data_IF_183259513614
#
_entry.id   IF_183259513614
#
_cell.length_a   1.000
_cell.length_b   1.000
_cell.length_c   1.000
_cell.angle_alpha   90.00
_cell.angle_beta   90.00
_cell.angle_gamma   90.00
#
_symmetry.space_group_name_H-M   'P 1'
#
loop_
_entity.id
_entity.type
_entity.pdbx_description
1 polymer ?
#
# COMPACT_ATOMS: atom_id res chain seq x y z
N UNK A 1 35.48 -24.23 17.50
CA UNK A 1 34.38 -23.26 17.01
C UNK A 1 33.79 -23.39 18.25
N UNK A 2 32.82 -22.79 18.58
CA UNK A 2 31.73 -22.46 19.81
C UNK A 2 30.54 -22.58 18.84
N UNK A 3 29.58 -23.57 18.90
CA UNK A 3 28.36 -23.54 18.43
C UNK A 3 27.53 -22.33 19.28
N UNK A 4 27.33 -21.41 18.33
CA UNK A 4 26.31 -20.34 18.85
C UNK A 4 24.87 -21.25 19.83
N UNK A 5 24.38 -21.57 20.72
CA UNK A 5 23.43 -21.87 21.19
C UNK A 5 21.95 -20.77 21.01
N UNK A 6 21.35 -21.85 20.24
CA UNK A 6 20.03 -21.06 19.26
C UNK A 6 19.23 -20.45 20.55
N UNK A 7 18.89 -18.80 20.74
CA UNK A 7 18.04 -18.69 21.57
C UNK A 7 16.74 -19.71 21.47
N UNK A 8 16.46 -20.33 22.93
CA UNK A 8 15.04 -20.71 23.09
C UNK A 8 14.18 -19.53 23.56
N UNK A 9 13.32 -19.36 22.90
CA UNK A 9 12.27 -18.46 23.57
C UNK A 9 11.02 -19.23 23.86
N UNK A 10 10.20 -19.20 25.18
CA UNK A 10 9.08 -19.56 25.32
C UNK A 10 8.02 -18.60 25.47
N UNK A 11 7.11 -18.40 24.44
CA UNK A 11 6.03 -17.35 24.30
C UNK A 11 4.79 -18.39 25.08
N UNK A 12 4.09 -17.48 25.87
CA UNK A 12 2.54 -18.47 26.03
C UNK A 12 1.76 -17.80 24.97
N UNK A 13 1.16 -19.36 25.01
CA UNK A 13 0.06 -19.07 23.72
C UNK A 13 -1.49 -18.59 23.99
N UNK A 14 -1.53 -17.91 25.34
CA UNK A 14 -2.10 -16.49 25.00
C UNK A 14 -2.07 -15.23 24.51
N UNK A 15 -1.04 -14.92 25.06
CA UNK A 15 -0.16 -13.72 24.46
C UNK A 15 0.11 -13.75 22.60
N UNK A 16 0.53 -15.09 21.93
CA UNK A 16 0.53 -15.26 20.96
C UNK A 16 -1.02 -14.77 20.15
N UNK A 17 -2.07 -15.57 20.89
CA UNK A 17 -3.41 -15.93 20.28
C UNK A 17 -4.12 -14.62 20.25
N UNK A 18 -3.73 -13.33 21.15
CA UNK A 18 -3.96 -12.01 21.15
C UNK A 18 -3.15 -10.90 20.42
N UNK A 19 -2.01 -11.20 20.40
CA UNK A 19 -0.91 -10.72 19.32
C UNK A 19 -1.95 -10.86 18.07
N UNK A 20 -2.08 -12.10 17.36
CA UNK A 20 -2.53 -12.08 16.24
C UNK A 20 -3.74 -11.92 15.97
N UNK A 21 -4.98 -11.65 16.86
CA UNK A 21 -6.12 -11.08 17.49
C UNK A 21 -6.29 -9.56 16.98
N UNK A 22 -5.09 -8.53 17.49
CA UNK A 22 -4.98 -7.28 17.35
C UNK A 22 -4.37 -7.45 15.86
N UNK A 23 -3.30 -7.91 15.54
CA UNK A 23 -3.23 -7.97 14.00
C UNK A 23 -4.07 -8.48 12.42
N UNK A 24 -4.81 -9.25 13.18
CA UNK A 24 -6.39 -9.34 11.94
C UNK A 24 -7.08 -7.88 12.63
N UNK A 25 -7.33 -7.50 13.25
CA UNK A 25 -8.00 -6.09 13.76
C UNK A 25 -7.37 -5.32 13.13
N UNK A 26 -5.97 -4.89 12.87
CA UNK A 26 -5.48 -3.96 12.57
C UNK A 26 -5.75 -4.28 10.59
N UNK A 27 -5.42 -5.37 10.00
CA UNK A 27 -5.43 -5.87 8.78
C UNK A 27 -6.87 -5.19 8.63
N UNK A 28 -7.92 -5.57 9.50
CA UNK A 28 -9.52 -5.32 8.79
C UNK A 28 -9.96 -3.77 8.60
N UNK A 29 -9.36 -3.16 9.61
CA UNK A 29 -8.96 -1.69 9.62
C UNK A 29 -8.64 -0.62 8.64
N UNK A 30 -7.59 -1.13 8.72
CA UNK A 30 -6.88 -0.65 7.34
C UNK A 30 -7.12 -1.04 6.20
N UNK A 31 -7.63 -2.47 6.03
CA UNK A 31 -8.81 -2.57 4.64
C UNK A 31 -10.07 -1.44 4.58
N UNK A 32 -10.85 -1.53 5.45
CA UNK A 32 -12.18 -0.78 5.98
C UNK A 32 -11.74 0.72 5.17
N UNK A 33 -10.45 0.93 5.81
CA UNK A 33 -10.52 2.20 6.03
C UNK A 33 -9.82 3.14 4.00
N UNK A 34 -9.39 2.11 3.45
CA UNK A 34 -8.66 1.88 2.19
C UNK A 34 -9.42 3.10 1.17
N UNK A 35 -10.63 2.34 1.05
CA UNK A 35 -11.28 3.27 -0.08
C UNK A 35 -11.64 4.83 0.09
N UNK A 36 -11.97 4.87 1.27
CA UNK A 36 -11.98 6.70 1.75
C UNK A 36 -10.86 7.22 1.48
N UNK A 37 -9.23 6.84 1.64
CA UNK A 37 -8.18 6.93 2.05
C UNK A 37 -7.74 6.94 0.28
N UNK A 38 -7.86 6.42 -0.27
CA UNK A 38 -8.52 6.13 -1.99
C UNK A 38 -8.64 7.32 -2.58
N UNK A 39 -9.89 7.25 -2.20
CA UNK A 39 -11.03 8.74 -2.63
C UNK A 39 -10.59 10.16 -2.30
N UNK A 40 -10.05 10.23 -1.40
CA UNK A 40 -9.19 11.25 -0.76
C UNK A 40 -7.97 11.88 -1.12
N UNK A 41 -7.14 10.72 -1.59
CA UNK A 41 -5.88 10.99 -2.25
C UNK A 41 -6.77 11.29 -4.06
N UNK A 42 -6.98 10.69 -4.57
CA UNK A 42 -7.89 10.98 -5.89
C UNK A 42 -8.20 12.26 -5.89
N UNK A 43 -9.11 12.90 -4.75
CA UNK A 43 -9.53 13.95 -4.87
C UNK A 43 -8.83 15.30 -4.53
N UNK A 44 -7.51 14.74 -4.11
CA UNK A 44 -6.17 15.86 -3.65
C UNK A 44 -5.39 15.58 -4.80
N UNK A 45 -5.30 14.58 -5.37
CA UNK A 45 -4.28 14.63 -7.47
C UNK A 45 -4.99 14.88 -8.41
N UNK A 46 -6.33 14.69 -8.09
CA UNK A 46 -7.01 16.02 -9.16
C UNK A 46 -7.08 17.64 -8.86
N UNK A 47 -6.75 17.60 -7.79
CA UNK A 47 -6.79 18.87 -7.75
C UNK A 47 -5.54 19.69 -7.73
N UNK A 48 -4.22 18.87 -7.21
CA UNK A 48 -3.37 19.44 -8.06
C UNK A 48 -2.84 18.79 -9.88
N UNK A 49 -3.56 17.97 -10.38
CA UNK A 49 -3.65 18.12 -11.94
C UNK A 49 -4.09 19.36 -12.39
N UNK A 50 -5.35 19.92 -11.62
CA UNK A 50 -5.82 20.85 -12.06
C UNK A 50 -5.00 22.29 -12.06
N UNK A 51 -4.27 22.73 -11.14
CA UNK A 51 -3.18 23.49 -10.80
C UNK A 51 -2.49 23.41 -12.32
N UNK A 52 -1.83 22.04 -12.30
CA UNK A 52 -0.84 21.70 -13.13
C UNK A 52 -1.22 22.33 -14.86
N UNK A 53 -2.53 21.75 -14.77
CA UNK A 53 -3.10 22.28 -16.17
C UNK A 53 -3.61 23.98 -16.42
N UNK A 54 -3.78 24.81 -15.03
CA UNK A 54 -3.90 26.01 -15.64
C UNK A 54 -2.58 26.15 -15.28
N UNK A 55 -1.69 25.79 -14.87
CA UNK A 55 -0.19 26.61 -15.22
C UNK A 55 0.41 26.42 -16.80
N UNK A 56 0.53 25.10 -16.96
CA UNK A 56 0.56 24.79 -18.35
C UNK A 56 -0.07 25.63 -19.82
N UNK A 57 -1.24 26.02 -19.07
CA UNK A 57 -2.69 26.95 -19.85
C UNK A 57 -1.89 28.19 -19.90
N UNK A 58 -1.28 28.90 -18.48
CA UNK A 58 -1.10 29.91 -18.66
C UNK A 58 0.67 30.75 -19.46
N UNK A 59 1.66 29.62 -19.47
CA UNK A 59 2.68 29.38 -19.66
C UNK A 59 3.20 28.67 -21.32
N UNK A 60 1.79 28.32 -21.86
CA UNK A 60 1.70 27.89 -23.20
C UNK A 60 2.46 28.85 -24.53
N UNK A 61 2.47 29.77 -24.35
CA UNK A 61 3.23 30.14 -25.10
C UNK A 61 5.03 30.03 -24.78
N UNK A 62 5.66 29.75 -24.33
CA UNK A 62 6.56 28.66 -23.66
C UNK A 62 6.89 27.50 -24.24
N UNK A 63 5.81 27.15 -24.62
CA UNK A 63 6.34 25.73 -25.10
C UNK A 63 6.77 25.59 -26.12
N UNK A 64 7.62 24.64 -26.45
CA UNK A 64 8.60 24.23 -27.86
C UNK A 64 8.40 22.85 -28.26
N UNK A 65 8.83 22.67 -29.27
CA UNK A 65 9.05 21.36 -29.95
C UNK A 65 7.53 20.52 -29.82
N UNK A 66 6.62 21.57 -30.80
CA UNK A 66 4.94 21.26 -31.06
C UNK A 66 5.33 20.04 -32.41
N UNK A 67 4.74 19.46 -31.96
CA UNK A 67 4.26 17.95 -33.15
C UNK A 67 3.13 17.14 -33.40
N UNK A 68 3.00 16.65 -34.42
CA UNK A 68 1.42 15.81 -34.33
C UNK A 68 1.65 14.45 -34.04
N UNK A 69 0.98 13.97 -34.01
CA UNK A 69 0.66 12.24 -34.16
C UNK A 69 -0.75 12.02 -34.56
N UNK A 70 -0.65 11.26 -35.69
CA UNK A 70 -1.59 10.89 -35.94
C UNK A 70 -2.17 9.16 -35.71
N UNK A 71 -3.31 8.95 -35.58
CA UNK A 71 -4.04 7.92 -34.65
C UNK A 71 -4.43 7.60 -36.13
N UNK A 72 -4.32 6.32 -36.37
CA UNK A 72 -4.71 5.56 -38.16
C UNK A 72 -6.52 4.96 -38.17
N UNK A 73 -6.83 5.01 -36.61
CA UNK A 73 -8.10 4.55 -36.16
C UNK A 73 -8.78 5.36 -35.57
N UNK A 74 -8.50 6.45 -35.69
CA UNK A 74 -9.40 7.35 -35.16
C UNK A 74 -9.01 8.70 -36.30
N UNK A 75 -9.92 9.94 -36.25
CA UNK A 75 -9.95 10.72 -37.00
C UNK A 75 -9.30 12.14 -36.32
N UNK A 76 -8.90 12.10 -34.76
CA UNK A 76 -8.31 12.54 -33.97
C UNK A 76 -6.48 12.50 -34.15
N UNK A 77 -6.19 14.04 -34.65
CA UNK A 77 -4.92 14.48 -34.22
C UNK A 77 -4.26 15.10 -33.21
N UNK A 78 -3.42 14.42 -32.25
CA UNK A 78 -2.76 14.77 -31.09
C UNK A 78 -2.05 15.74 -31.50
N UNK A 79 -1.98 17.09 -30.60
CA UNK A 79 -0.47 17.91 -30.83
C UNK A 79 0.41 17.61 -29.52
N UNK A 80 1.32 17.27 -29.69
CA UNK A 80 2.05 17.19 -28.46
C UNK A 80 3.40 18.40 -28.48
N UNK A 81 3.67 18.67 -27.16
CA UNK A 81 4.50 20.14 -27.10
C UNK A 81 5.25 19.25 -25.72
N UNK A 82 6.68 20.54 -25.45
CA UNK A 82 7.37 20.71 -24.18
C UNK A 82 6.95 21.57 -24.02
N UNK A 83 6.49 21.50 -22.49
CA UNK A 83 6.94 22.71 -21.64
C UNK A 83 8.10 22.67 -20.35
N UNK A 84 8.91 23.11 -20.25
CA UNK A 84 9.78 22.67 -19.01
C UNK A 84 9.34 24.42 -18.18
N UNK A 85 9.48 23.60 -16.86
CA UNK A 85 9.23 24.51 -15.81
C UNK A 85 9.99 24.29 -14.50
N UNK A 86 10.47 25.26 -13.52
CA UNK A 86 11.36 25.04 -12.67
C UNK A 86 10.11 24.18 -11.81
N UNK A 87 10.88 23.61 -11.12
CA UNK A 87 10.33 22.62 -10.14
C UNK A 87 9.92 23.48 -8.85
N UNK A 88 10.64 24.41 -8.73
CA UNK A 88 10.12 25.93 -7.43
C UNK A 88 8.77 26.41 -7.73
N UNK A 89 8.49 26.50 -8.81
CA UNK A 89 6.96 27.41 -9.67
C UNK A 89 5.89 26.44 -9.46
N UNK A 90 5.92 25.20 -9.20
CA UNK A 90 5.05 24.08 -9.07
C UNK A 90 4.64 23.93 -7.87
N UNK A 91 3.42 23.55 -8.09
CA UNK A 91 2.76 23.31 -6.87
C UNK A 91 3.34 21.18 -6.63
N UNK A 92 3.53 21.15 -5.02
CA UNK A 92 4.38 19.81 -5.02
C UNK A 92 3.10 18.55 -5.22
N UNK A 93 3.02 17.37 -5.83
CA UNK A 93 2.84 16.31 -6.32
C UNK A 93 2.04 15.68 -4.82
N UNK A 94 1.10 15.71 -4.49
CA UNK A 94 0.95 14.70 -3.00
C UNK A 94 1.53 13.17 -3.12
N UNK A 95 1.51 12.84 -1.91
CA UNK A 95 2.44 11.45 -1.71
C UNK A 95 1.79 10.84 -1.30
N UNK A 96 1.27 9.64 -1.95
CA UNK A 96 0.11 8.40 -1.42
C UNK A 96 0.63 7.91 -0.01
N UNK A 97 0.38 8.51 1.24
CA UNK A 97 0.78 7.90 2.48
C UNK A 97 0.28 6.53 2.70
N UNK A 98 -0.26 5.59 2.28
CA UNK A 98 -0.72 4.61 2.57
C UNK A 98 -0.60 3.45 1.47
N UNK A 99 -0.73 1.68 1.85
CA UNK A 99 -0.83 1.09 0.89
C UNK A 99 -2.11 0.04 0.50
N UNK A 100 -1.85 0.21 -0.79
CA UNK A 100 -3.10 -0.53 -0.95
C UNK A 100 -2.98 -2.13 -1.44
N UNK A 101 -4.09 -2.60 -0.46
CA UNK A 101 -4.59 -3.89 -0.45
C UNK A 101 -5.49 -4.40 -0.80
N UNK A 102 -5.01 -5.24 -1.98
CA UNK A 102 -5.64 -6.03 -3.37
C UNK A 102 -6.74 -6.96 -2.34
N UNK A 103 -7.65 -7.28 -2.34
CA UNK A 103 -8.48 -7.85 -2.09
C UNK A 103 -8.52 -9.25 -2.11
N UNK A 104 -7.80 -9.94 -3.06
CA UNK A 104 -7.32 -11.53 -2.56
C UNK A 104 -5.98 -11.63 -1.90
N UNK A 105 -5.29 -10.55 -1.60
CA UNK A 105 -4.32 -10.69 -0.45
C UNK A 105 -4.67 -10.15 0.77
N UNK A 106 -6.14 -9.82 0.79
CA UNK A 106 -6.42 -9.45 2.31
C UNK A 106 -7.09 -10.61 2.84
N UNK A 107 -8.11 -11.59 1.80
CA UNK A 107 -8.58 -12.25 2.02
C UNK A 107 -7.61 -13.67 2.07
N UNK A 108 -6.67 -13.84 1.89
CA UNK A 108 -5.83 -15.02 1.84
C UNK A 108 -5.06 -14.82 3.47
N UNK A 109 -4.37 -13.23 3.49
CA UNK A 109 -4.25 -13.03 5.12
C UNK A 109 -4.83 -13.35 5.74
N UNK A 110 -6.55 -12.53 6.03
CA UNK A 110 -7.44 -12.84 6.87
C UNK A 110 -7.69 -14.34 6.93
N UNK A 111 -7.60 -15.28 6.55
CA UNK A 111 -7.98 -16.72 6.39
C UNK A 111 -6.46 -17.22 6.75
N UNK A 112 -5.57 -16.64 6.87
CA UNK A 112 -4.01 -17.36 7.17
C UNK A 112 -4.14 -17.30 9.55
N UNK A 113 -4.14 -15.84 8.93
CA UNK A 113 -4.80 -15.60 11.20
C UNK A 113 -5.80 -16.17 11.48
N UNK A 114 -6.45 -16.33 11.19
CA UNK A 114 -8.20 -16.44 11.23
C UNK A 114 -7.38 -17.97 11.58
N UNK A 115 -7.09 -19.19 10.89
CA UNK A 115 -6.83 -20.49 11.19
C UNK A 115 -5.67 -20.46 12.31
N UNK A 116 -4.62 -19.67 12.08
CA UNK A 116 -3.38 -20.04 13.32
C UNK A 116 -4.33 -19.31 13.92
N UNK A 117 -5.01 -18.31 14.82
CA UNK A 117 -6.01 -18.38 16.24
C UNK A 117 -6.46 -19.26 16.07
N UNK A 118 -7.36 -20.26 15.29
CA UNK A 118 -8.40 -21.17 15.66
C UNK A 118 -7.50 -22.42 15.99
N UNK A 119 -6.41 -22.72 15.50
CA UNK A 119 -5.42 -24.10 15.92
C UNK A 119 -4.35 -23.75 17.22
N UNK A 120 -4.35 -22.27 17.54
CA UNK A 120 -3.71 -22.02 19.05
C UNK A 120 -4.82 -22.82 19.81
N UNK A 121 -5.97 -22.06 19.69
CA UNK A 121 -7.31 -22.13 21.00
C UNK A 121 -7.51 -23.60 21.04
N UNK A 122 -7.33 -24.44 19.80
CA UNK A 122 -7.53 -25.69 20.06
C UNK A 122 -6.76 -26.66 20.79
N UNK A 123 -5.10 -25.71 21.05
CA UNK A 123 -4.28 -26.56 21.82
C UNK A 123 -3.83 -26.73 23.26
N UNK A 124 -3.51 -27.64 23.95
CA UNK A 124 -3.52 -27.66 25.36
C UNK A 124 -2.60 -27.23 25.78
N UNK A 125 -1.23 -27.07 24.64
CA UNK A 125 -0.02 -26.62 25.26
C UNK A 125 -0.22 -24.73 25.85
N UNK A 126 0.26 -24.96 27.28
CA UNK A 126 0.72 -23.32 27.47
C UNK A 126 1.35 -22.33 27.29
N UNK A 127 2.29 -22.97 26.19
CA UNK A 127 3.40 -22.43 25.42
C UNK A 127 3.43 -22.62 23.71
N UNK A 128 3.82 -22.08 22.95
CA UNK A 128 4.04 -22.13 21.53
C UNK A 128 5.50 -23.05 21.70
N UNK A 129 5.96 -23.82 20.77
CA UNK A 129 7.27 -23.81 19.65
C UNK A 129 7.84 -22.82 19.44
N UNK A 130 9.09 -22.63 18.89
CA UNK A 130 9.83 -21.73 18.03
C UNK A 130 9.48 -21.86 16.99
N UNK A 131 9.27 -22.89 16.73
CA UNK A 131 8.53 -23.52 15.17
C UNK A 131 7.69 -22.75 14.74
N UNK A 132 6.69 -23.24 15.55
CA UNK A 132 5.39 -22.70 15.40
C UNK A 132 5.23 -20.87 15.56
N UNK A 133 5.72 -20.32 16.40
CA UNK A 133 6.25 -18.87 16.67
C UNK A 133 6.60 -18.09 15.69
N UNK A 134 7.71 -18.80 14.93
CA UNK A 134 8.43 -18.46 13.69
C UNK A 134 7.38 -18.61 12.33
N UNK A 135 6.43 -19.74 12.36
CA UNK A 135 5.31 -19.35 11.31
C UNK A 135 4.33 -18.87 11.29
N UNK A 136 4.49 -18.17 12.46
CA UNK A 136 2.42 -16.97 13.19
C UNK A 136 3.59 -15.65 12.73
N UNK A 137 4.63 -15.77 13.04
CA UNK A 137 5.31 -14.29 13.70
C UNK A 137 5.43 -13.38 12.18
N UNK A 138 5.11 -13.72 11.04
CA UNK A 138 5.16 -12.64 10.01
C UNK A 138 3.93 -12.27 9.70
N UNK A 139 3.13 -12.93 11.11
CA UNK A 139 1.43 -11.57 11.24
C UNK A 139 1.96 -10.63 11.73
N UNK A 140 2.63 -10.43 12.78
CA UNK A 140 2.90 -9.77 13.91
C UNK A 140 3.84 -8.51 13.48
#
# INVERSE_FOLDING_TARGET
MARQKAISVKIATPKVIKALETALAKLEADYASQEANEAKYEKTRKAWLKEMQDYAIANIKKAENFRTNYRSWSNNLNIDFDLTVSEKDLPKEPEKDFETIHVHSYREQKEEISNAIRILKMTDEETVSTSTYQAVARYL
#
